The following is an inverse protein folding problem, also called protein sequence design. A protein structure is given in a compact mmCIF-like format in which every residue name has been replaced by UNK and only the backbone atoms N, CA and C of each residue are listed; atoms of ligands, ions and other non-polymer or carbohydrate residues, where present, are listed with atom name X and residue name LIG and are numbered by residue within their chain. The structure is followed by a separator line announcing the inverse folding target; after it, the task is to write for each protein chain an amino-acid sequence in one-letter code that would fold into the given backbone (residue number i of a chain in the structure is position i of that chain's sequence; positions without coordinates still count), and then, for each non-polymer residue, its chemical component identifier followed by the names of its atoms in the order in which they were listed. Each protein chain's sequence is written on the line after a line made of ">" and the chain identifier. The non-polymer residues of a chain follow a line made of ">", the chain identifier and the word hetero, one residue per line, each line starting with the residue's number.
data_IF_573099498094
#
_entry.id   IF_573099498094
#
_cell.length_a   1.000
_cell.length_b   1.000
_cell.length_c   1.000
_cell.angle_alpha   90.00
_cell.angle_beta   90.00
_cell.angle_gamma   90.00
#
_symmetry.space_group_name_H-M   'P 1'
#
loop_
_entity.id
_entity.type
_entity.pdbx_description
1 polymer ?
#
# COMPACT_ATOMS: atom_id res chain seq x y z
N UNK A 1 -2.08 20.69 -8.75
CA UNK A 1 -1.35 19.51 -10.09
C UNK A 1 -1.76 18.25 -8.62
N UNK A 2 -2.55 17.17 -9.92
CA UNK A 2 -3.49 15.96 -9.33
C UNK A 2 -3.64 15.98 -7.91
N UNK A 3 -4.50 16.97 -7.80
CA UNK A 3 -4.59 17.38 -6.00
C UNK A 3 -6.27 16.81 -6.20
N UNK A 4 -6.89 16.91 -7.39
CA UNK A 4 -8.37 16.36 -6.90
C UNK A 4 -8.76 14.79 -7.48
N UNK A 5 -7.58 14.52 -7.57
CA UNK A 5 -7.42 12.73 -7.76
C UNK A 5 -7.13 12.18 -6.27
N UNK A 6 -6.33 13.20 -5.97
CA UNK A 6 -5.73 12.66 -4.42
C UNK A 6 -6.85 12.91 -3.41
N UNK A 7 -7.48 14.19 -3.44
CA UNK A 7 -8.95 14.23 -2.41
C UNK A 7 -9.71 13.68 -2.84
N UNK A 8 -10.31 12.91 -4.02
CA UNK A 8 -10.83 11.67 -4.21
C UNK A 8 -10.72 10.93 -3.61
N UNK A 9 -9.44 9.63 -3.22
CA UNK A 9 -8.80 9.19 -3.29
C UNK A 9 -9.00 9.18 -1.93
N UNK A 10 -8.59 10.22 -0.98
CA UNK A 10 -8.61 10.85 0.75
C UNK A 10 -9.98 10.12 1.13
N UNK A 11 -10.98 10.86 0.32
CA UNK A 11 -12.29 10.83 0.68
C UNK A 11 -13.04 9.50 0.54
N UNK A 12 -12.32 8.54 -0.53
CA UNK A 12 -12.64 7.64 -0.24
C UNK A 12 -12.28 6.81 1.03
N UNK A 13 -11.02 6.70 1.00
CA UNK A 13 -10.87 6.08 2.57
C UNK A 13 -11.27 6.13 3.43
N UNK A 14 -11.44 7.34 3.70
CA UNK A 14 -12.30 8.10 4.70
C UNK A 14 -13.79 7.79 4.73
N UNK A 15 -14.65 7.57 3.67
CA UNK A 15 -15.72 7.02 3.72
C UNK A 15 -15.78 5.39 3.65
N UNK A 16 -14.61 4.91 3.66
CA UNK A 16 -14.40 3.53 3.73
C UNK A 16 -13.81 2.59 5.40
N UNK A 17 -13.96 3.81 6.32
CA UNK A 17 -13.77 3.67 7.18
C UNK A 17 -11.73 3.31 7.58
N UNK A 18 -11.27 3.40 6.80
CA UNK A 18 -9.64 3.58 6.42
C UNK A 18 -9.56 2.30 5.84
N UNK A 19 -10.23 1.41 5.09
CA UNK A 19 -9.90 0.93 4.31
C UNK A 19 -9.37 1.24 3.07
N UNK A 20 -8.93 0.40 1.98
CA UNK A 20 -8.30 0.31 0.84
C UNK A 20 -9.18 -0.15 -0.60
N UNK A 21 -10.68 -0.35 -0.35
CA UNK A 21 -11.64 -1.05 -1.04
C UNK A 21 -11.33 -1.18 -2.51
N UNK A 22 -11.34 -1.70 -3.03
CA UNK A 22 -11.39 -2.07 -4.77
C UNK A 22 -11.62 -0.64 -5.69
N UNK A 23 -12.70 0.10 -5.12
CA UNK A 23 -12.35 1.53 -5.87
C UNK A 23 -11.80 2.63 -5.35
N UNK A 24 -10.92 2.63 -4.18
CA UNK A 24 -10.40 2.98 -3.79
C UNK A 24 -8.77 2.78 -4.13
N UNK A 25 -8.55 1.67 -4.49
CA UNK A 25 -7.56 1.05 -5.01
C UNK A 25 -7.35 2.06 -6.83
N UNK A 26 -8.49 1.62 -7.07
CA UNK A 26 -8.47 2.23 -8.74
C UNK A 26 -7.92 3.91 -8.85
N UNK A 27 -8.91 4.42 -7.65
CA UNK A 27 -8.40 5.96 -7.09
C UNK A 27 -7.10 6.49 -7.08
N UNK A 28 -6.45 5.33 -6.66
CA UNK A 28 -5.17 5.57 -5.87
C UNK A 28 -3.92 5.23 -7.10
N UNK A 29 -4.22 4.08 -8.01
CA UNK A 29 -3.85 4.10 -9.37
C UNK A 29 -3.65 5.23 -10.37
N UNK A 30 -4.65 6.26 -10.02
CA UNK A 30 -5.12 7.38 -11.14
C UNK A 30 -4.45 8.71 -10.44
N UNK A 31 -3.86 8.44 -9.24
CA UNK A 31 -2.82 9.57 -8.67
C UNK A 31 -1.80 9.26 -8.75
N UNK A 32 -1.29 7.78 -8.51
CA UNK A 32 -0.05 7.38 -9.22
C UNK A 32 0.72 7.84 -10.45
N UNK A 33 -0.52 7.99 -11.66
CA UNK A 33 -0.76 7.55 -12.66
C UNK A 33 -0.05 9.12 -13.36
N UNK A 34 -1.27 10.12 -12.48
CA UNK A 34 -1.27 11.41 -12.31
C UNK A 34 0.49 12.36 -12.12
N UNK A 35 1.08 11.76 -11.28
CA UNK A 35 2.51 11.99 -10.55
C UNK A 35 3.62 11.48 -11.71
N UNK A 36 3.57 10.10 -12.29
CA UNK A 36 4.75 9.27 -13.12
C UNK A 36 4.55 10.46 -14.23
N UNK A 37 3.09 10.76 -14.85
CA UNK A 37 2.79 11.66 -16.19
C UNK A 37 3.60 13.32 -16.14
N UNK A 38 3.62 13.66 -14.77
CA UNK A 38 4.01 15.08 -14.52
C UNK A 38 5.17 14.97 -13.76
N UNK A 39 6.27 13.70 -13.78
CA UNK A 39 7.61 14.49 -13.16
C UNK A 39 7.74 14.49 -11.97
N UNK A 40 6.49 14.28 -11.02
CA UNK A 40 6.47 14.37 -9.81
C UNK A 40 7.03 13.46 -8.91
N UNK A 41 7.06 12.01 -9.79
CA UNK A 41 7.54 10.74 -8.81
C UNK A 41 8.17 9.89 -10.16
N UNK A 42 9.22 9.66 -9.62
CA UNK A 42 9.97 8.34 -10.94
C UNK A 42 8.94 7.43 -11.59
N UNK A 43 8.86 7.26 -12.71
CA UNK A 43 8.06 5.85 -13.31
C UNK A 43 8.14 4.90 -12.80
N UNK A 44 7.26 4.24 -12.69
CA UNK A 44 7.12 2.56 -12.06
C UNK A 44 5.97 1.93 -12.49
N UNK A 45 6.57 0.59 -12.56
CA UNK A 45 5.41 -0.67 -12.99
C UNK A 45 4.50 -0.12 -11.76
N UNK A 46 3.10 -0.56 -12.28
CA UNK A 46 1.83 -0.81 -11.29
C UNK A 46 1.93 -2.06 -10.23
N UNK A 47 2.30 -3.18 -11.13
CA UNK A 47 2.79 -4.06 -10.56
C UNK A 47 3.55 -4.21 -9.13
N UNK A 48 4.22 -3.66 -9.73
CA UNK A 48 5.74 -3.72 -7.91
C UNK A 48 4.79 -2.29 -7.53
N UNK A 49 4.46 -1.03 -7.46
CA UNK A 49 3.42 -0.52 -6.62
C UNK A 49 2.12 -1.27 -6.43
N UNK A 50 2.07 -2.77 -6.37
CA UNK A 50 1.07 -3.49 -5.60
C UNK A 50 -0.31 -3.43 -6.15
N UNK A 51 -0.23 -3.11 -7.79
CA UNK A 51 -1.37 -2.89 -8.75
C UNK A 51 -1.35 -4.28 -9.65
N UNK A 52 -1.09 -5.12 -9.37
CA UNK A 52 -0.73 -6.57 -9.71
C UNK A 52 -2.16 -7.40 -9.59
N UNK A 53 -2.97 -7.28 -11.25
CA UNK A 53 -3.93 -8.66 -11.23
C UNK A 53 -3.73 -9.55 -10.79
N UNK A 54 -4.57 -10.14 -9.06
CA UNK A 54 -4.28 -11.21 -8.85
C UNK A 54 -5.24 -12.34 -9.03
N UNK A 55 -5.19 -12.02 -10.60
CA UNK A 55 -5.97 -13.22 -11.91
C UNK A 55 -5.38 -14.03 -12.42
N UNK A 56 -3.65 -14.39 -12.10
CA UNK A 56 -2.64 -15.36 -12.78
C UNK A 56 -1.82 -15.84 -12.00
N UNK A 57 -2.21 -16.63 -11.42
CA UNK A 57 -1.09 -17.48 -11.21
C UNK A 57 -1.66 -19.15 -10.07
N UNK A 58 -2.78 -19.81 -11.02
CA UNK A 58 -2.05 -21.27 -10.45
C UNK A 58 -0.83 -21.52 -10.67
N UNK A 59 0.09 -21.60 -9.63
CA UNK A 59 1.28 -22.29 -9.37
C UNK A 59 2.39 -21.14 -9.89
N UNK A 60 3.40 -20.36 -8.94
CA UNK A 60 4.33 -21.01 -8.60
C UNK A 60 5.30 -19.83 -7.19
N UNK A 61 5.10 -20.44 -6.42
CA UNK A 61 5.28 -20.23 -5.07
C UNK A 61 6.73 -19.22 -4.86
N UNK A 62 7.01 -18.30 -4.44
CA UNK A 62 7.90 -17.74 -3.80
C UNK A 62 7.48 -16.98 -2.44
N UNK A 63 7.26 -17.94 -1.45
CA UNK A 63 7.71 -16.92 0.10
C UNK A 63 8.76 -16.11 -0.02
N UNK A 64 8.51 -14.91 0.47
CA UNK A 64 9.78 -14.61 1.08
C UNK A 64 8.58 -13.90 2.65
N UNK A 65 8.36 -14.88 3.29
CA UNK A 65 8.58 -14.69 4.92
C UNK A 65 9.37 -14.18 5.68
N UNK A 66 9.11 -13.33 6.25
CA UNK A 66 10.02 -12.68 7.63
C UNK A 66 9.52 -11.01 7.94
N UNK A 67 8.99 -11.52 8.49
CA UNK A 67 9.11 -11.53 10.05
C UNK A 67 10.01 -10.92 10.70
N UNK A 68 9.13 -9.70 11.33
CA UNK A 68 10.05 -8.82 12.47
C UNK A 68 8.90 -9.04 13.69
N UNK A 69 8.80 -10.00 14.01
CA UNK A 69 8.12 -9.95 15.57
C UNK A 69 9.62 -9.44 16.85
N UNK A 70 9.06 -8.06 17.05
CA UNK A 70 9.70 -7.31 18.21
C UNK A 70 9.35 -8.19 19.27
N UNK A 71 9.51 -8.63 20.38
CA UNK A 71 9.50 -8.83 21.72
C UNK A 71 9.36 -7.74 22.80
N UNK A 72 8.35 -8.01 23.08
CA UNK A 72 8.31 -6.72 24.44
C UNK A 72 8.99 -7.06 25.54
N UNK A 73 10.24 -6.59 26.27
CA UNK A 73 11.36 -7.12 26.80
C UNK A 73 10.72 -6.62 28.51
N UNK A 74 10.28 -7.75 29.27
CA UNK A 74 9.56 -7.27 30.48
C UNK A 74 9.80 -8.63 31.33
N UNK A 75 11.22 -7.87 31.99
CA UNK A 75 11.86 -8.70 33.20
C UNK A 75 12.16 -7.23 34.31
N UNK A 76 11.32 -7.50 35.26
CA UNK A 76 11.22 -8.03 36.57
C UNK A 76 12.09 -7.84 37.85
N UNK A 77 11.90 -7.21 38.75
CA UNK A 77 12.86 -7.07 39.92
C UNK A 77 13.25 -8.03 40.18
N UNK A 78 14.61 -7.58 40.38
CA UNK A 78 15.88 -7.98 41.11
C UNK A 78 17.18 -7.17 42.10
N UNK A 79 17.10 -7.57 43.17
CA UNK A 79 18.04 -6.36 44.35
C UNK A 79 17.45 -5.25 44.61
N UNK A 80 16.54 -5.18 45.90
CA UNK A 80 17.55 -5.12 47.19
C UNK A 80 17.92 -3.69 47.55
#
# INVERSE_FOLDING_TARGET
>A
ECKDIMLSYLRCIKSHRGSNDPECRNLSKSYLSCRMDRNLMAPDSFKNLGFGDHSDNSGTVTAIASQASQPHDQDKARRS
#
